data_IF_715762053580
#
_entry.id   IF_715762053580
#
_cell.length_a   1.000
_cell.length_b   1.000
_cell.length_c   1.000
_cell.angle_alpha   90.00
_cell.angle_beta   90.00
_cell.angle_gamma   90.00
#
_symmetry.space_group_name_H-M   'P 1'
#
loop_
_entity.id
_entity.type
_entity.pdbx_description
1 polymer ?
#
# COMPACT_ATOMS: atom_id res chain seq x y z
N UNK A 1 42.79 -3.15 -71.53
CA UNK A 1 41.74 -3.03 -71.80
C UNK A 1 40.73 -2.67 -71.08
N UNK A 2 40.05 -1.55 -70.75
CA UNK A 2 38.90 -0.64 -70.72
C UNK A 2 38.04 -2.27 -70.15
N UNK A 3 37.32 -1.56 -68.76
CA UNK A 3 35.66 -1.81 -68.96
C UNK A 3 35.12 -1.46 -67.20
N UNK A 4 34.79 0.13 -67.29
CA UNK A 4 33.86 0.39 -66.59
C UNK A 4 32.65 -0.15 -66.24
N UNK A 5 31.50 0.22 -65.49
CA UNK A 5 30.47 0.11 -64.91
C UNK A 5 29.93 0.63 -63.56
N UNK A 6 29.44 1.65 -63.90
CA UNK A 6 27.80 1.63 -63.93
C UNK A 6 26.94 1.92 -62.35
N UNK A 7 27.07 2.93 -62.30
CA UNK A 7 26.25 3.05 -61.13
C UNK A 7 24.58 2.77 -61.39
N UNK A 8 24.05 2.27 -60.35
CA UNK A 8 22.61 2.09 -60.08
C UNK A 8 22.54 2.37 -58.79
N UNK A 9 21.78 3.37 -58.30
CA UNK A 9 20.42 4.18 -58.29
C UNK A 9 19.34 3.31 -56.79
N UNK A 10 19.58 4.68 -56.13
CA UNK A 10 17.90 4.28 -55.09
C UNK A 10 17.68 3.32 -54.84
N UNK A 11 17.30 2.84 -54.16
CA UNK A 11 15.86 2.46 -53.48
C UNK A 11 16.24 3.45 -51.81
N UNK A 12 15.17 4.50 -51.68
CA UNK A 12 15.40 5.26 -50.66
C UNK A 12 13.67 4.00 -49.77
N UNK A 13 14.66 3.64 -48.69
CA UNK A 13 13.81 3.03 -47.78
C UNK A 13 13.66 3.98 -46.66
N UNK A 14 12.72 4.45 -46.37
CA UNK A 14 11.89 5.47 -45.35
C UNK A 14 12.54 4.05 -44.44
N UNK A 15 13.22 4.32 -43.44
CA UNK A 15 13.60 3.25 -42.60
C UNK A 15 12.36 4.10 -41.43
N UNK A 16 11.26 3.26 -41.23
CA UNK A 16 10.47 3.62 -39.96
C UNK A 16 11.71 4.08 -38.76
N UNK A 17 12.11 5.10 -38.21
CA UNK A 17 12.80 5.05 -36.71
C UNK A 17 11.94 5.15 -35.87
N UNK A 18 11.35 3.41 -36.07
CA UNK A 18 10.31 3.26 -34.72
C UNK A 18 11.46 3.70 -33.44
N UNK A 19 11.15 4.86 -32.35
CA UNK A 19 11.76 5.36 -31.49
C UNK A 19 11.57 4.05 -30.85
N UNK A 20 12.92 3.51 -30.43
CA UNK A 20 13.15 2.37 -29.20
C UNK A 20 12.53 3.38 -28.10
N UNK A 21 11.39 3.07 -27.83
CA UNK A 21 10.93 3.68 -26.13
C UNK A 21 12.20 3.21 -25.25
N UNK A 22 12.77 3.85 -24.62
CA UNK A 22 13.86 3.49 -23.78
C UNK A 22 13.26 2.91 -22.40
N UNK A 23 14.14 2.31 -21.83
CA UNK A 23 14.13 1.17 -20.94
C UNK A 23 13.44 1.87 -19.71
N UNK A 24 12.24 1.10 -19.25
CA UNK A 24 11.70 1.95 -17.61
C UNK A 24 12.07 0.89 -16.79
N UNK A 25 13.00 2.09 -15.64
CA UNK A 25 13.33 0.76 -14.29
C UNK A 25 12.27 0.94 -13.28
N UNK A 26 11.60 0.12 -12.47
CA UNK A 26 10.16 0.43 -11.74
C UNK A 26 11.50 -0.37 -10.17
N UNK A 27 11.10 0.28 -9.19
CA UNK A 27 11.65 -0.07 -8.07
C UNK A 27 10.73 -0.44 -7.31
N UNK A 28 10.65 -1.38 -6.07
CA UNK A 28 9.73 -1.66 -5.25
C UNK A 28 10.42 -1.33 -3.99
N UNK A 29 9.98 -1.43 -2.88
CA UNK A 29 10.47 -1.44 -1.37
C UNK A 29 10.91 -2.78 -0.61
N UNK A 30 9.57 -4.34 -1.65
CA UNK A 30 10.03 -5.37 -1.32
C UNK A 30 8.91 -6.27 -2.29
N UNK A 31 9.54 -7.16 -3.03
CA UNK A 31 8.77 -8.30 -3.64
C UNK A 31 7.72 -9.06 -2.80
N UNK A 32 7.64 -9.18 -1.40
CA UNK A 32 7.36 -10.06 -0.61
C UNK A 32 5.77 -9.49 -0.19
N UNK A 33 5.59 -8.01 -0.14
CA UNK A 33 4.53 -7.58 0.11
C UNK A 33 2.99 -7.84 -0.92
N UNK A 34 2.35 -8.24 -0.12
CA UNK A 34 0.97 -9.14 -1.41
C UNK A 34 0.41 -7.81 -1.91
N UNK A 35 -0.28 -6.49 -1.66
CA UNK A 35 -0.71 -5.52 -2.16
C UNK A 35 0.56 -5.05 -3.87
N UNK A 36 1.39 -4.50 -3.50
CA UNK A 36 2.53 -4.65 -4.03
C UNK A 36 3.15 -5.35 -5.06
N UNK A 37 2.78 -6.65 -4.54
CA UNK A 37 2.98 -7.77 -5.57
C UNK A 37 1.60 -7.70 -6.84
N UNK A 38 0.52 -7.35 -6.37
CA UNK A 38 -0.92 -7.39 -6.99
C UNK A 38 -0.37 -6.42 -8.05
N UNK A 39 -0.04 -4.57 -7.54
CA UNK A 39 0.49 -3.71 -8.61
C UNK A 39 1.89 -3.97 -9.51
N UNK A 40 2.38 -4.61 -9.01
CA UNK A 40 3.53 -4.87 -9.91
C UNK A 40 2.89 -5.67 -11.09
N UNK A 41 2.48 -6.95 -11.01
CA UNK A 41 1.60 -7.81 -11.98
C UNK A 41 0.59 -7.37 -12.68
N UNK A 42 -0.15 -6.19 -12.35
CA UNK A 42 -1.02 -5.25 -12.83
C UNK A 42 0.23 -4.68 -14.00
N UNK A 43 0.88 -3.60 -13.15
CA UNK A 43 1.93 -2.96 -14.10
C UNK A 43 2.65 -3.52 -15.47
N UNK A 44 3.41 -4.81 -14.59
CA UNK A 44 3.98 -5.54 -15.90
C UNK A 44 3.63 -6.23 -17.26
N UNK A 45 2.28 -6.71 -16.90
CA UNK A 45 1.12 -6.46 -18.19
C UNK A 45 1.03 -5.57 -18.94
N UNK A 46 0.52 -4.54 -18.11
CA UNK A 46 0.64 -2.93 -19.23
C UNK A 46 1.66 -2.95 -19.75
N UNK A 47 2.52 -2.46 -19.30
CA UNK A 47 4.06 -2.53 -19.50
C UNK A 47 4.43 -3.33 -21.24
N UNK A 48 3.81 -4.84 -20.74
CA UNK A 48 4.24 -6.18 -21.84
C UNK A 48 3.10 -5.64 -23.10
N UNK A 49 2.27 -5.32 -22.46
CA UNK A 49 0.97 -5.53 -23.72
C UNK A 49 1.36 -4.49 -24.74
N UNK A 50 1.66 -3.30 -24.09
CA UNK A 50 2.47 -1.79 -24.25
C UNK A 50 3.71 -1.89 -24.96
N UNK A 51 4.37 -2.52 -25.11
CA UNK A 51 5.45 -2.88 -25.79
C UNK A 51 6.72 -2.06 -25.36
N UNK A 52 6.65 -2.16 -24.10
CA UNK A 52 7.79 -1.50 -23.32
C UNK A 52 9.07 -2.22 -22.71
N UNK A 53 9.72 -1.52 -22.97
CA UNK A 53 10.97 -2.55 -22.15
C UNK A 53 11.07 -2.07 -20.81
N UNK A 54 10.93 -3.00 -20.02
CA UNK A 54 11.44 -2.02 -18.34
C UNK A 54 12.10 -3.31 -17.52
N UNK A 55 12.53 -3.04 -16.41
CA UNK A 55 12.82 -3.63 -15.38
C UNK A 55 12.79 -3.59 -14.23
N UNK A 56 12.13 -4.70 -13.14
CA UNK A 56 11.88 -4.19 -11.78
C UNK A 56 13.27 -4.82 -10.56
N UNK A 57 13.25 -3.91 -10.10
CA UNK A 57 13.93 -4.08 -8.83
C UNK A 57 13.75 -4.39 -7.10
N UNK A 58 13.64 -5.28 -6.81
CA UNK A 58 13.86 -5.85 -5.46
C UNK A 58 14.65 -5.07 -4.51
N UNK A 59 14.14 -3.90 -3.63
CA UNK A 59 14.66 -3.27 -2.81
C UNK A 59 14.98 -4.24 -1.22
N UNK A 60 14.59 -5.02 -1.32
CA UNK A 60 13.99 -6.30 0.37
C UNK A 60 14.24 -5.23 1.43
N UNK A 61 13.36 -4.26 1.39
CA UNK A 61 13.49 -3.31 2.45
C UNK A 61 14.47 -2.75 2.77
N UNK A 62 15.51 -2.49 2.00
CA UNK A 62 16.78 -1.81 2.52
C UNK A 62 16.72 -0.54 1.40
N UNK A 63 16.58 0.66 1.94
CA UNK A 63 17.15 1.73 1.28
C UNK A 63 18.37 2.15 0.58
N UNK A 64 19.21 1.37 1.00
CA UNK A 64 21.14 1.64 0.63
C UNK A 64 20.80 0.95 -0.96
N UNK A 65 20.70 -0.77 -0.71
CA UNK A 65 19.78 -1.34 -2.08
C UNK A 65 19.15 -0.80 -2.81
N UNK A 66 18.01 0.29 -2.91
CA UNK A 66 17.40 0.63 -3.22
C UNK A 66 18.21 1.93 -4.68
N UNK A 67 19.23 2.83 -3.57
CA UNK A 67 19.97 4.05 -3.96
C UNK A 67 20.78 3.06 -5.13
N UNK A 68 21.12 1.97 -4.41
CA UNK A 68 22.32 1.73 -5.52
C UNK A 68 21.73 1.23 -7.00
N UNK A 69 20.61 0.97 -7.23
CA UNK A 69 19.38 -0.30 -8.58
C UNK A 69 19.42 1.13 -9.16
N UNK A 70 18.81 2.53 -8.36
CA UNK A 70 18.77 3.57 -8.93
C UNK A 70 19.78 3.99 -9.57
N UNK A 71 21.01 4.41 -8.90
CA UNK A 71 22.31 4.65 -9.20
C UNK A 71 22.66 3.62 -10.83
N UNK A 72 22.42 2.48 -10.17
CA UNK A 72 23.05 1.91 -11.43
C UNK A 72 22.00 1.63 -12.63
N UNK A 73 20.72 2.03 -12.82
CA UNK A 73 19.59 2.41 -13.83
C UNK A 73 19.43 3.25 -14.57
N UNK A 74 20.38 4.45 -14.14
CA UNK A 74 20.58 6.17 -14.40
C UNK A 74 21.68 5.56 -14.89
N UNK A 75 22.88 5.10 -15.00
CA UNK A 75 23.77 4.98 -15.72
C UNK A 75 23.75 4.13 -16.57
N UNK A 76 22.96 3.13 -16.68
CA UNK A 76 22.34 1.76 -17.92
C UNK A 76 21.53 2.97 -18.91
N UNK A 77 21.23 4.34 -18.63
CA UNK A 77 20.31 4.88 -19.17
C UNK A 77 18.94 4.87 -19.05
N UNK A 78 18.49 4.41 -18.23
CA UNK A 78 16.69 4.69 -18.07
C UNK A 78 16.54 5.63 -18.29
N UNK A 79 15.03 5.88 -19.11
CA UNK A 79 14.22 6.92 -19.74
C UNK A 79 13.44 7.10 -18.83
N UNK A 80 13.25 6.79 -17.46
CA UNK A 80 11.66 7.07 -16.61
C UNK A 80 12.17 6.14 -15.28
N UNK A 81 11.84 6.09 -14.02
CA UNK A 81 11.84 5.86 -12.68
C UNK A 81 10.78 5.66 -12.31
N UNK A 82 10.06 4.61 -11.91
CA UNK A 82 8.87 4.01 -10.63
C UNK A 82 9.50 4.25 -9.66
N UNK A 83 9.06 4.39 -8.62
CA UNK A 83 9.79 4.27 -7.37
C UNK A 83 8.65 3.62 -6.06
N UNK A 84 8.68 2.90 -5.79
CA UNK A 84 7.99 2.54 -4.34
C UNK A 84 9.32 2.25 -3.02
N UNK A 85 9.14 3.56 -3.21
CA UNK A 85 10.39 4.63 -1.97
C UNK A 85 10.71 2.82 -0.60
N UNK A 86 11.66 3.12 0.19
CA UNK A 86 12.04 2.38 1.35
C UNK A 86 11.56 3.06 2.37
N UNK A 87 12.58 4.33 2.95
CA UNK A 87 12.14 4.50 3.87
C UNK A 87 11.26 5.81 3.20
N UNK A 88 10.54 5.68 4.47
CA UNK A 88 9.31 6.95 4.56
C UNK A 88 9.24 7.87 5.81
N UNK A 89 10.29 7.45 6.35
CA UNK A 89 10.74 8.13 7.73
C UNK A 89 11.29 9.82 7.78
N UNK A 90 12.04 9.75 6.81
CA UNK A 90 12.15 11.16 6.48
C UNK A 90 12.40 11.56 4.93
N UNK A 91 11.71 12.58 4.63
CA UNK A 91 12.75 13.07 2.93
C UNK A 91 13.82 12.86 2.32
N UNK A 92 14.59 12.37 3.39
CA UNK A 92 16.38 11.98 2.36
C UNK A 92 15.98 11.48 1.29
N UNK A 93 15.18 10.15 1.45
CA UNK A 93 15.30 8.78 0.51
C UNK A 93 14.77 9.69 -0.65
N UNK A 94 13.91 9.96 -1.01
CA UNK A 94 12.74 10.41 -2.08
C UNK A 94 13.72 11.82 -2.72
N UNK A 95 14.30 12.55 -1.56
CA UNK A 95 15.01 13.72 -2.38
C UNK A 95 16.23 13.62 -3.15
N UNK A 96 17.20 11.82 -2.59
CA UNK A 96 18.03 11.63 -2.75
C UNK A 96 17.83 11.44 -4.29
N UNK A 97 16.69 10.49 -4.40
CA UNK A 97 16.58 9.58 -5.64
C UNK A 97 15.78 10.62 -7.07
N UNK A 98 15.45 11.75 -6.03
CA UNK A 98 14.91 12.99 -7.08
C UNK A 98 16.10 13.39 -7.28
N UNK A 99 17.16 13.71 -6.40
CA UNK A 99 18.65 14.71 -7.32
C UNK A 99 19.59 13.78 -7.95
N UNK A 100 19.54 12.47 -8.03
CA UNK A 100 19.88 11.48 -9.06
C UNK A 100 19.43 11.79 -10.19
N UNK A 101 18.05 11.77 -10.37
CA UNK A 101 17.50 11.61 -11.94
C UNK A 101 17.51 12.82 -12.50
N UNK A 102 17.32 14.24 -11.38
CA UNK A 102 17.44 15.41 -12.27
C UNK A 102 18.60 15.99 -12.93
N UNK A 103 19.33 15.26 -11.96
CA UNK A 103 21.14 15.16 -12.84
C UNK A 103 21.55 14.69 -14.23
N UNK A 104 20.33 13.64 -14.57
CA UNK A 104 20.55 12.74 -15.79
C UNK A 104 18.98 13.40 -16.29
N UNK A 105 18.32 14.54 -16.69
CA UNK A 105 17.45 14.77 -16.30
C UNK A 105 16.12 13.44 -16.98
N UNK A 106 15.98 12.60 -16.20
CA UNK A 106 15.12 11.33 -16.08
C UNK A 106 14.28 11.52 -15.45
N UNK A 107 12.70 11.47 -15.87
CA UNK A 107 11.21 11.71 -14.97
C UNK A 107 11.45 10.64 -13.70
N UNK A 108 10.57 10.58 -12.77
CA UNK A 108 10.33 10.25 -11.57
C UNK A 108 9.08 10.28 -11.30
N UNK A 109 8.61 9.14 -11.47
CA UNK A 109 7.00 8.50 -10.64
C UNK A 109 7.65 7.86 -9.07
N UNK A 110 7.07 8.55 -7.95
CA UNK A 110 6.55 7.80 -6.65
C UNK A 110 5.47 7.13 -6.65
N UNK A 111 5.54 6.16 -6.04
CA UNK A 111 3.93 5.56 -6.22
C UNK A 111 4.07 4.99 -4.61
N UNK A 112 2.44 4.24 -4.41
CA UNK A 112 1.77 3.82 -3.02
C UNK A 112 2.11 4.61 -1.89
N UNK A 113 3.59 4.86 -1.31
CA UNK A 113 3.96 5.12 -0.18
C UNK A 113 4.21 6.29 -0.58
N UNK A 114 3.59 7.19 0.36
CA UNK A 114 3.81 8.99 0.41
C UNK A 114 4.71 9.47 0.40
N UNK A 115 5.19 10.71 -0.30
CA UNK A 115 5.95 11.68 -0.06
C UNK A 115 5.42 13.10 0.06
N UNK A 116 6.15 13.88 0.89
CA UNK A 116 5.75 14.80 0.93
C UNK A 116 5.92 16.04 -0.44
N UNK A 117 5.06 16.62 -0.59
CA UNK A 117 4.53 17.60 -1.57
C UNK A 117 5.59 18.30 -2.34
N UNK A 118 6.22 19.17 -1.01
CA UNK A 118 7.73 20.11 -1.33
C UNK A 118 8.96 19.15 -1.84
N UNK A 119 9.12 17.73 -1.75
CA UNK A 119 9.89 16.97 -2.58
C UNK A 119 9.29 16.36 -4.16
N UNK A 120 8.35 16.38 -4.34
CA UNK A 120 7.79 15.88 -5.49
C UNK A 120 7.81 17.21 -5.81
N UNK A 121 7.51 18.22 -5.70
CA UNK A 121 7.40 19.73 -6.41
C UNK A 121 9.21 20.51 -6.70
N UNK A 122 10.16 19.66 -5.98
CA UNK A 122 11.36 20.03 -6.23
C UNK A 122 11.98 19.85 -7.90
N UNK A 123 11.26 18.70 -8.68
CA UNK A 123 11.44 18.23 -9.70
C UNK A 123 10.37 18.00 -10.66
N UNK A 124 10.46 19.35 -11.90
CA UNK A 124 9.03 19.29 -12.80
C UNK A 124 9.14 18.52 -13.59
N UNK A 125 9.54 17.24 -13.46
CA UNK A 125 9.48 16.10 -14.20
C UNK A 125 9.15 14.66 -12.97
N UNK A 126 8.76 15.07 -11.35
CA UNK A 126 8.30 14.36 -10.82
C UNK A 126 7.00 14.28 -10.61
N UNK A 127 6.21 13.23 -10.10
CA UNK A 127 4.52 12.90 -9.67
C UNK A 127 4.73 11.73 -8.55
N UNK A 128 3.57 11.71 -8.12
CA UNK A 128 2.98 11.13 -6.83
C UNK A 128 1.98 10.33 -8.22
N UNK A 129 1.85 9.05 -7.56
CA UNK A 129 0.44 8.45 -7.70
C UNK A 129 0.68 7.10 -6.19
N UNK A 130 -0.51 7.64 -6.05
CA UNK A 130 -1.06 6.92 -4.98
C UNK A 130 -2.70 7.22 -4.12
N UNK A 131 -2.70 7.28 -2.93
CA UNK A 131 -4.17 7.09 -2.14
C UNK A 131 -4.01 8.40 -1.38
N UNK A 132 -5.28 8.88 -0.82
CA UNK A 132 -5.16 9.54 0.63
C UNK A 132 -5.15 9.29 1.22
N UNK A 133 -3.82 9.34 2.20
CA UNK A 133 -3.76 7.97 3.08
C UNK A 133 -4.38 8.18 4.23
N UNK A 134 -5.41 9.55 4.55
CA UNK A 134 -6.05 9.59 5.73
C UNK A 134 -7.70 8.53 4.97
N UNK A 135 -7.58 8.50 4.13
CA UNK A 135 -8.69 8.06 3.55
C UNK A 135 -9.58 6.88 4.24
N UNK A 136 -8.50 5.89 4.11
CA UNK A 136 -8.20 4.29 4.42
C UNK A 136 -8.81 4.37 6.01
N UNK A 137 -8.21 4.69 6.86
CA UNK A 137 -8.03 5.51 8.17
C UNK A 137 -9.13 5.68 8.79
N UNK A 138 -10.22 6.62 8.07
CA UNK A 138 -11.41 7.18 8.12
C UNK A 138 -12.47 6.01 7.99
N UNK A 139 -11.98 5.60 6.60
CA UNK A 139 -13.11 4.41 6.18
C UNK A 139 -12.96 3.59 7.21
N UNK A 140 -11.58 2.70 7.57
CA UNK A 140 -11.86 1.63 8.26
C UNK A 140 -12.02 1.58 9.93
N UNK A 141 -12.13 3.12 10.48
CA UNK A 141 -12.64 3.80 11.84
C UNK A 141 -14.25 3.63 11.80
N UNK A 142 -14.67 4.24 10.51
CA UNK A 142 -16.44 3.84 10.33
C UNK A 142 -16.93 2.56 10.25
N UNK A 143 -16.21 1.78 9.55
CA UNK A 143 -16.71 0.51 9.71
C UNK A 143 -16.63 -0.80 10.77
N UNK A 144 -15.44 -0.30 11.48
CA UNK A 144 -15.29 -0.65 12.62
C UNK A 144 -16.37 -0.44 13.74
N UNK A 145 -16.57 1.34 14.21
CA UNK A 145 -17.34 1.74 15.00
C UNK A 145 -18.69 1.35 15.00
N UNK A 146 -19.16 1.57 13.65
CA UNK A 146 -20.63 1.03 12.57
C UNK A 146 -20.89 -0.60 13.15
N UNK A 147 -19.82 -1.55 12.94
CA UNK A 147 -19.85 -2.77 13.29
C UNK A 147 -20.00 -3.41 15.22
N UNK A 148 -19.17 -2.35 15.68
CA UNK A 148 -18.83 -2.99 17.48
C UNK A 148 -20.13 -2.08 17.75
N UNK A 149 -20.51 -1.21 17.46
CA UNK A 149 -22.22 -0.95 18.04
C UNK A 149 -23.39 -1.46 17.60
N UNK A 150 -23.45 -2.10 16.71
CA UNK A 150 -24.44 -3.18 16.59
C UNK A 150 -24.18 -4.54 17.34
N UNK A 151 -22.93 -4.85 17.69
CA UNK A 151 -22.82 -6.23 17.71
C UNK A 151 -22.22 -5.99 19.23
N UNK A 152 -22.27 -4.75 20.09
CA UNK A 152 -21.56 -4.14 20.83
C UNK A 152 -21.56 -5.67 22.60
N UNK A 153 -22.77 -5.84 22.66
CA UNK A 153 -23.27 -6.47 23.95
C UNK A 153 -22.35 -8.16 23.49
N UNK A 154 -22.34 -8.63 22.06
CA UNK A 154 -21.76 -9.86 21.75
C UNK A 154 -20.27 -9.79 21.68
N UNK A 155 -19.79 -8.90 21.67
CA UNK A 155 -18.33 -8.52 21.85
C UNK A 155 -17.64 -8.24 22.90
N UNK A 156 -18.55 -7.89 23.89
CA UNK A 156 -17.93 -7.76 25.59
C UNK A 156 -18.00 -9.42 25.90
N UNK A 157 -16.72 -9.97 25.66
CA UNK A 157 -16.88 -11.20 26.02
C UNK A 157 -16.31 -11.87 27.46
N UNK A 158 -15.57 -10.66 28.14
CA UNK A 158 -15.68 -10.23 29.67
C UNK A 158 -16.73 -10.02 30.43
N UNK A 159 -17.11 -9.23 29.89
CA UNK A 159 -18.70 -8.44 30.47
C UNK A 159 -17.82 -7.14 31.42
N UNK A 160 -16.86 -6.71 30.95
CA UNK A 160 -16.41 -5.58 31.62
C UNK A 160 -17.18 -4.26 31.41
N UNK A 161 -18.04 -4.05 30.36
CA UNK A 161 -18.37 -3.14 29.84
C UNK A 161 -17.76 -2.41 28.70
N UNK A 162 -16.51 -2.49 28.31
CA UNK A 162 -15.68 -2.02 27.60
C UNK A 162 -15.52 -2.79 26.20
N UNK A 163 -15.05 -2.32 24.92
CA UNK A 163 -14.40 -3.12 23.90
C UNK A 163 -13.28 -3.01 23.87
N UNK A 164 -12.16 -4.27 24.39
CA UNK A 164 -10.73 -3.84 24.27
C UNK A 164 -10.00 -4.66 22.81
N UNK A 165 -9.40 -3.56 22.32
CA UNK A 165 -8.86 -3.70 20.86
C UNK A 165 -7.11 -4.25 20.96
N UNK A 166 -6.11 -4.86 20.05
CA UNK A 166 -5.24 -4.78 19.63
C UNK A 166 -5.48 -3.87 18.41
N UNK A 167 -4.02 -3.06 18.09
CA UNK A 167 -3.80 -2.83 16.96
C UNK A 167 -2.65 -3.21 16.53
N UNK A 168 -2.57 -3.54 15.29
CA UNK A 168 -0.91 -3.84 13.92
C UNK A 168 -0.58 -2.22 13.57
N UNK A 169 0.37 -1.99 13.56
CA UNK A 169 0.71 -1.11 12.60
C UNK A 169 1.78 -1.09 11.74
N UNK A 170 1.69 -1.39 10.75
CA UNK A 170 3.35 -1.85 9.56
C UNK A 170 4.46 -1.05 9.51
N UNK A 171 4.54 0.17 9.70
CA UNK A 171 5.77 0.27 10.14
C UNK A 171 5.54 2.07 10.63
N UNK A 172 7.10 2.09 11.32
CA UNK A 172 6.84 3.70 11.82
C UNK A 172 7.03 4.58 11.00
N UNK A 173 7.23 6.13 11.05
CA UNK A 173 7.34 7.21 9.83
C UNK A 173 6.26 7.08 8.87
N UNK A 174 5.94 6.28 8.55
CA UNK A 174 5.26 5.98 7.68
C UNK A 174 3.49 6.54 7.64
N UNK A 175 3.21 7.76 6.23
CA UNK A 175 1.99 8.23 6.33
C UNK A 175 0.41 7.43 6.37
N UNK A 176 0.55 6.43 5.74
CA UNK A 176 -0.31 5.21 5.71
C UNK A 176 -0.81 4.74 6.79
N UNK A 177 0.57 4.20 7.55
CA UNK A 177 0.18 3.35 8.96
C UNK A 177 0.01 4.74 10.13
N UNK A 178 0.43 5.47 9.95
CA UNK A 178 0.25 6.89 10.96
C UNK A 178 -1.33 7.16 10.84
N UNK A 179 -1.82 7.15 9.81
CA UNK A 179 -3.18 7.22 9.65
C UNK A 179 -4.48 6.74 9.72
N UNK A 180 -4.10 5.13 9.08
CA UNK A 180 -4.80 4.09 9.82
C UNK A 180 -4.89 3.37 11.30
N UNK A 181 -3.42 3.71 11.60
CA UNK A 181 -3.65 3.77 13.28
C UNK A 181 -4.46 4.60 14.03
N UNK A 182 -4.15 5.88 13.81
CA UNK A 182 -5.07 6.84 14.32
C UNK A 182 -6.85 7.08 14.04
N UNK A 183 -7.22 7.43 12.95
CA UNK A 183 -8.43 7.10 12.42
C UNK A 183 -9.17 5.70 12.22
N UNK A 184 -8.58 5.18 12.37
CA UNK A 184 -8.84 3.26 13.01
C UNK A 184 -9.98 3.11 14.05
N UNK A 185 -9.39 3.96 15.39
CA UNK A 185 -9.67 4.06 16.67
C UNK A 185 -10.35 5.32 16.98
N UNK A 186 -10.04 6.52 16.73
CA UNK A 186 -10.51 7.34 16.75
C UNK A 186 -12.03 7.67 16.16
N UNK A 187 -12.53 7.58 14.90
CA UNK A 187 -13.82 7.30 14.01
C UNK A 187 -14.50 6.59 14.30
N UNK A 188 -13.73 5.26 15.28
CA UNK A 188 -14.82 4.28 15.73
C UNK A 188 -15.65 4.68 16.82
N UNK A 189 -14.46 5.39 17.86
CA UNK A 189 -14.96 5.88 19.43
C UNK A 189 -15.70 7.00 19.05
N UNK A 190 -15.57 7.73 17.99
CA UNK A 190 -16.87 9.09 17.98
C UNK A 190 -18.05 8.21 17.58
N UNK A 191 -18.26 7.31 16.41
CA UNK A 191 -19.53 6.67 16.53
C UNK A 191 -19.93 5.83 17.90
N UNK A 192 -19.13 4.84 18.75
CA UNK A 192 -19.39 4.42 19.91
C UNK A 192 -19.68 5.71 20.62
N UNK A 193 -19.26 6.85 21.19
CA UNK A 193 -19.33 8.28 22.00
C UNK A 193 -20.93 8.73 21.32
N UNK A 194 -21.54 9.28 20.45
CA UNK A 194 -22.39 9.47 19.54
C UNK A 194 -23.73 9.29 20.45
N UNK A 195 -23.17 7.36 20.43
CA UNK A 195 -24.43 6.49 20.59
C UNK A 195 -24.89 5.98 22.41
N UNK A 196 -23.56 6.80 23.31
CA UNK A 196 -23.60 6.66 24.65
C UNK A 196 -22.84 5.53 24.81
N UNK A 197 -22.11 4.84 24.29
CA UNK A 197 -21.22 3.02 24.64
C UNK A 197 -19.65 3.96 24.94
N UNK A 198 -19.02 3.27 26.21
CA UNK A 198 -17.72 2.93 26.08
C UNK A 198 -16.72 3.34 24.75
N UNK A 199 -15.78 4.52 24.89
CA UNK A 199 -14.74 4.47 23.88
C UNK A 199 -13.82 2.93 23.81
N UNK A 200 -13.14 2.29 22.42
CA UNK A 200 -12.69 1.67 22.71
C UNK A 200 -11.35 1.36 23.40
N UNK A 201 -10.78 0.60 24.15
CA UNK A 201 -9.47 0.42 24.96
C UNK A 201 -8.54 -0.41 24.68
N UNK A 202 -7.22 -0.07 24.42
CA UNK A 202 -6.20 -0.61 24.02
C UNK A 202 -5.62 -2.14 25.04
N UNK A 203 -5.71 -3.13 24.55
CA UNK A 203 -5.94 -4.07 25.74
C UNK A 203 -4.99 -4.15 26.43
N UNK A 204 -3.69 -3.44 25.97
CA UNK A 204 -2.21 -3.54 27.02
C UNK A 204 -2.60 -2.16 27.63
N UNK A 205 -2.85 -1.64 28.96
CA UNK A 205 -2.56 -0.47 29.29
C UNK A 205 -1.14 -0.18 30.16
N UNK A 206 0.20 -0.86 29.83
CA UNK A 206 1.16 -0.58 29.82
C UNK A 206 2.01 0.28 28.64
N UNK A 207 1.46 -0.27 27.67
CA UNK A 207 1.76 0.10 25.96
C UNK A 207 1.05 1.15 25.38
N UNK A 208 1.71 2.39 25.92
CA UNK A 208 1.70 3.95 25.65
C UNK A 208 1.31 4.33 24.83
N UNK A 209 1.85 3.42 23.46
CA UNK A 209 1.84 4.16 22.22
C UNK A 209 0.11 3.47 21.64
N UNK A 210 -0.50 2.07 22.12
CA UNK A 210 -1.89 1.93 21.77
C UNK A 210 -1.71 0.87 20.30
N UNK A 211 0.01 0.14 19.97
CA UNK A 211 -0.24 -0.29 18.73
C UNK A 211 1.23 -0.98 19.18
N UNK A 212 1.05 -2.28 18.12
CA UNK A 212 2.34 -3.04 17.91
C UNK A 212 2.99 -2.89 16.33
N UNK A 213 4.03 -2.39 16.29
CA UNK A 213 4.30 -2.16 15.12
C UNK A 213 5.73 -3.44 14.52
N UNK A 214 5.46 -3.58 12.95
CA UNK A 214 6.35 -4.65 12.89
C UNK A 214 7.92 -3.35 12.88
N UNK A 215 8.76 -4.11 13.41
CA UNK A 215 10.11 -3.32 13.28
C UNK A 215 10.73 -3.68 12.32
N UNK A 216 10.38 -4.53 11.48
CA UNK A 216 11.26 -5.03 9.71
C UNK A 216 10.85 -3.85 9.05
N UNK A 217 9.21 -2.89 9.74
CA UNK A 217 8.98 -1.94 8.40
C UNK A 217 7.97 -3.17 7.11
N UNK A 218 7.96 -4.37 6.98
CA UNK A 218 8.00 -5.21 6.02
C UNK A 218 5.95 -5.24 5.95
N UNK A 219 5.40 -4.79 7.21
CA UNK A 219 3.77 -5.09 6.78
C UNK A 219 3.40 -6.82 7.25
N UNK A 220 4.23 -7.24 7.43
CA UNK A 220 4.00 -8.61 7.61
C UNK A 220 3.39 -9.55 8.56
N UNK A 221 2.56 -10.95 8.48
CA UNK A 221 1.82 -11.57 8.96
C UNK A 221 2.73 -12.22 9.99
N UNK A 222 3.71 -12.17 9.77
CA UNK A 222 4.61 -12.91 10.29
C UNK A 222 4.65 -12.15 12.13
N UNK A 223 4.68 -10.89 11.92
CA UNK A 223 5.04 -9.60 13.18
C UNK A 223 3.63 -9.48 13.87
N UNK A 224 2.58 -9.57 12.95
CA UNK A 224 1.07 -10.23 13.73
C UNK A 224 0.81 -11.23 14.24
N UNK A 225 1.33 -12.22 13.78
CA UNK A 225 0.93 -13.78 14.34
C UNK A 225 1.64 -13.48 15.44
N UNK A 226 3.12 -13.32 15.45
CA UNK A 226 4.20 -13.59 16.84
C UNK A 226 3.69 -12.87 18.19
N UNK A 227 3.01 -10.60 17.76
CA UNK A 227 2.37 -10.55 19.04
C UNK A 227 1.18 -11.01 19.23
N UNK A 228 0.26 -11.72 18.45
CA UNK A 228 -1.23 -11.73 18.44
C UNK A 228 -0.85 -13.31 19.12
N UNK A 229 -0.07 -13.67 19.31
CA UNK A 229 -0.18 -15.23 19.87
C UNK A 229 0.55 -15.10 21.51
N UNK A 230 1.99 -14.00 21.29
CA UNK A 230 2.35 -13.69 23.18
C UNK A 230 0.97 -12.88 23.63
N UNK A 231 0.24 -12.33 22.99
CA UNK A 231 -0.85 -11.41 24.14
C UNK A 231 -1.95 -12.27 24.41
N UNK A 232 -2.14 -13.19 23.42
CA UNK A 232 -3.62 -14.44 23.75
C UNK A 232 -3.10 -15.15 24.76
N UNK A 233 -1.99 -15.39 24.79
CA UNK A 233 -1.30 -16.26 26.16
C UNK A 233 -1.66 -15.16 27.59
N UNK A 234 -1.92 -14.35 28.01
CA UNK A 234 -2.09 -13.62 28.88
C UNK A 234 -3.56 -12.80 29.14
N UNK A 235 -3.91 -12.34 27.64
CA UNK A 235 -4.98 -12.05 27.67
C UNK A 235 -6.30 -13.12 27.17
N UNK A 236 -7.06 -13.40 28.32
CA UNK A 236 -8.15 -14.39 27.88
C UNK A 236 -9.16 -14.53 28.89
N UNK A 237 -10.04 -14.84 28.14
CA UNK A 237 -12.20 -14.57 28.93
C UNK A 237 -11.55 -15.40 30.49
N UNK A 238 -10.40 -16.18 30.87
CA UNK A 238 -10.46 -16.68 32.01
C UNK A 238 -10.23 -15.74 33.04
N UNK A 239 -9.24 -14.76 32.48
CA UNK A 239 -8.50 -13.75 33.54
C UNK A 239 -9.41 -12.40 33.16
N UNK A 240 -10.63 -12.58 32.66
CA UNK A 240 -11.10 -11.37 32.60
C UNK A 240 -10.68 -10.10 31.95
N UNK A 241 -9.90 -10.58 31.43
CA UNK A 241 -8.91 -9.39 30.27
C UNK A 241 -8.88 -10.14 28.92
N UNK A 242 -9.69 -9.64 28.15
CA UNK A 242 -9.77 -10.12 26.94
C UNK A 242 -9.22 -9.43 25.33
N UNK A 243 -8.62 -9.96 24.54
CA UNK A 243 -9.10 -9.17 23.37
C UNK A 243 -9.94 -9.39 22.64
N UNK A 244 -11.30 -8.08 21.89
CA UNK A 244 -12.08 -8.71 21.59
C UNK A 244 -12.47 -7.80 20.20
N UNK A 245 -11.60 -7.33 19.64
CA UNK A 245 -11.53 -6.68 18.57
C UNK A 245 -9.77 -6.77 18.10
N UNK A 246 -9.52 -6.89 16.37
CA UNK A 246 -8.33 -6.55 16.04
C UNK A 246 -8.25 -5.39 15.25
N UNK A 247 -7.59 -4.92 14.92
CA UNK A 247 -7.79 -3.57 13.58
C UNK A 247 -6.11 -3.59 13.44
N UNK A 248 -5.82 -4.00 12.17
CA UNK A 248 -4.48 -4.04 11.41
C UNK A 248 -4.68 -3.02 10.28
N UNK A 249 -3.59 -2.41 10.22
CA UNK A 249 -3.11 -1.51 9.01
C UNK A 249 -3.16 -2.16 7.54
N UNK A 250 -2.78 -3.77 7.40
CA UNK A 250 -3.11 -4.07 6.25
C UNK A 250 -3.59 -5.91 6.56
N UNK A 251 -4.06 -6.25 5.05
CA UNK A 251 -4.57 -7.57 5.29
C UNK A 251 -3.72 -8.89 5.67
N UNK A 252 -2.63 -8.66 5.02
CA UNK A 252 -1.55 -9.42 5.87
C UNK A 252 -1.49 -9.20 7.25
N UNK A 253 -1.12 -8.09 7.81
CA UNK A 253 -1.00 -7.97 9.49
C UNK A 253 -2.64 -8.74 9.99
N UNK A 254 -3.65 -8.76 9.51
CA UNK A 254 -4.88 -9.21 9.91
C UNK A 254 -4.84 -10.41 9.79
N UNK A 255 -4.58 -11.29 8.61
CA UNK A 255 -4.41 -13.00 8.09
C UNK A 255 -3.20 -13.39 9.23
N UNK A 256 -2.13 -12.43 9.46
CA UNK A 256 -1.59 -13.29 10.83
C UNK A 256 -2.08 -13.16 12.19
N UNK A 257 -2.59 -12.45 12.20
CA UNK A 257 -3.98 -11.97 13.82
C UNK A 257 -4.65 -13.35 13.63
N UNK A 258 -5.78 -13.94 12.77
CA UNK A 258 -6.58 -14.85 12.54
C UNK A 258 -5.77 -15.90 12.64
N UNK A 259 -4.73 -16.24 11.83
CA UNK A 259 -3.86 -17.62 12.28
C UNK A 259 -3.21 -17.94 13.79
N UNK A 260 -3.15 -16.80 14.24
CA UNK A 260 -3.04 -16.86 15.84
C UNK A 260 -4.49 -16.73 16.84
N UNK A 261 -5.43 -16.32 16.10
CA UNK A 261 -6.34 -16.51 17.00
C UNK A 261 -6.96 -18.05 16.65
N UNK A 262 -7.10 -18.31 15.13
CA UNK A 262 -7.48 -19.84 15.23
C UNK A 262 -7.17 -20.62 15.78
N UNK A 263 -5.37 -20.46 16.09
CA UNK A 263 -4.37 -21.44 16.74
C UNK A 263 -4.94 -21.34 18.25
N UNK A 264 -5.38 -20.37 18.89
CA UNK A 264 -6.03 -20.37 20.10
C UNK A 264 -7.57 -20.71 20.26
N UNK A 265 -8.32 -21.16 19.38
CA UNK A 265 -9.45 -21.96 19.20
C UNK A 265 -10.88 -20.80 19.23
N UNK A 266 -10.36 -19.61 18.51
CA UNK A 266 -11.31 -18.55 18.10
C UNK A 266 -11.60 -18.58 16.55
N UNK A 267 -12.10 -17.99 15.76
CA UNK A 267 -11.99 -17.55 14.09
C UNK A 267 -12.39 -18.96 13.96
N UNK A 268 -12.43 -20.00 14.26
CA UNK A 268 -13.09 -21.38 13.59
C UNK A 268 -14.57 -21.28 13.53
N UNK A 269 -14.88 -22.41 12.79
CA UNK A 269 -16.48 -23.05 12.25
C UNK A 269 -16.92 -23.32 13.95
N UNK A 270 -18.36 -22.87 14.16
CA UNK A 270 -18.82 -22.88 15.84
C UNK A 270 -18.10 -22.43 16.54
N UNK A 271 -17.22 -21.40 16.67
CA UNK A 271 -16.35 -20.96 17.60
C UNK A 271 -16.89 -19.24 17.96
N UNK A 272 -16.50 -18.68 18.93
CA UNK A 272 -16.25 -17.56 18.74
C UNK A 272 -15.09 -16.69 18.12
N UNK A 273 -15.92 -15.65 17.66
CA UNK A 273 -15.15 -14.65 16.38
C UNK A 273 -14.86 -13.45 16.50
N UNK A 274 -13.70 -13.59 17.21
CA UNK A 274 -12.87 -11.94 17.43
C UNK A 274 -13.16 -11.21 16.31
N UNK A 275 -13.65 -10.12 16.06
CA UNK A 275 -13.48 -8.65 14.64
C UNK A 275 -12.24 -8.53 14.38
N UNK A 276 -12.07 -9.12 12.66
CA UNK A 276 -10.74 -8.57 12.30
C UNK A 276 -11.18 -7.45 11.18
N UNK A 277 -10.24 -6.68 11.27
CA UNK A 277 -10.23 -5.42 9.91
C UNK A 277 -8.93 -5.10 9.53
N UNK A 278 -9.30 -4.75 8.22
CA UNK A 278 -7.66 -4.97 7.54
C UNK A 278 -7.64 -3.62 6.58
N UNK A 279 -7.16 -3.74 5.77
CA UNK A 279 -6.32 -2.67 4.17
C UNK A 279 -6.40 -3.36 3.09
N UNK A 280 -6.27 -3.22 2.00
CA UNK A 280 -5.96 -3.58 0.83
C UNK A 280 -7.04 -4.43 -0.26
N UNK A 281 -8.08 -5.46 0.72
CA UNK A 281 -8.96 -6.52 -0.16
C UNK A 281 -8.01 -7.06 -1.10
N UNK A 282 -6.94 -7.74 -0.41
CA UNK A 282 -6.29 -8.97 -0.78
C UNK A 282 -7.18 -10.02 -1.12
N UNK A 283 -6.70 -11.34 -2.15
CA UNK A 283 -7.80 -12.22 -2.21
C UNK A 283 -7.81 -13.12 -1.07
N UNK A 284 -6.55 -13.31 -0.58
CA UNK A 284 -6.69 -14.22 0.92
C UNK A 284 -7.35 -13.64 1.94
N UNK A 285 -7.73 -11.89 2.08
CA UNK A 285 -8.56 -11.54 2.95
C UNK A 285 -10.18 -11.47 2.71
N UNK A 286 -10.33 -11.62 1.30
CA UNK A 286 -11.58 -11.99 0.93
C UNK A 286 -12.25 -13.27 1.27
N UNK A 287 -11.20 -14.01 1.04
CA UNK A 287 -11.73 -15.44 1.83
C UNK A 287 -11.99 -15.57 2.81
N UNK A 288 -11.17 -14.93 3.73
CA UNK A 288 -11.32 -14.84 4.97
C UNK A 288 -12.78 -13.84 5.56
N UNK A 289 -12.94 -13.19 4.53
CA UNK A 289 -14.67 -12.58 4.88
C UNK A 289 -15.62 -13.50 4.15
N UNK A 290 -15.47 -14.02 3.72
CA UNK A 290 -16.63 -14.74 2.62
C UNK A 290 -16.49 -15.98 3.92
N UNK A 291 -15.44 -16.49 4.57
CA UNK A 291 -15.80 -17.70 5.61
C UNK A 291 -15.90 -17.04 6.66
N UNK A 292 -16.12 -15.75 7.21
CA UNK A 292 -16.76 -15.26 8.44
C UNK A 292 -15.28 -15.36 9.33
N UNK A 293 -13.85 -15.14 8.94
CA UNK A 293 -13.15 -15.95 9.48
C UNK A 293 -12.35 -14.09 9.81
N UNK A 294 -12.51 -12.80 9.12
CA UNK A 294 -12.66 -11.82 8.93
C UNK A 294 -14.15 -11.45 9.01
N UNK A 295 -13.88 -9.52 9.41
CA UNK A 295 -15.37 -8.94 9.37
C UNK A 295 -14.99 -8.35 7.86
N UNK A 296 -13.92 -7.19 7.57
CA UNK A 296 -14.26 -6.19 6.17
C UNK A 296 -12.98 -5.97 6.43
N UNK A 297 -12.46 -5.05 4.94
CA UNK A 297 -11.36 -4.60 4.89
C UNK A 297 -11.65 -3.14 4.04
N UNK A 298 -10.46 -2.62 3.50
CA UNK A 298 -11.10 -1.27 2.66
C UNK A 298 -9.62 -1.83 1.38
N UNK A 299 -10.69 -2.22 0.63
CA UNK A 299 -9.78 -1.72 -0.53
C UNK A 299 -9.03 -1.23 -1.03
N UNK A 300 -7.78 -1.17 -1.87
CA UNK A 300 -7.16 -0.28 -1.85
C UNK A 300 -6.78 -0.88 -3.67
N UNK A 301 -7.13 0.05 -4.95
CA UNK A 301 -7.37 -0.50 -6.20
C UNK A 301 -5.94 -0.93 -6.76
N UNK A 302 -5.50 -1.98 -6.68
CA UNK A 302 -4.02 -1.89 -7.19
C UNK A 302 -3.89 -1.58 -8.96
N UNK A 303 -4.66 -2.35 -9.66
CA UNK A 303 -5.40 -2.28 -11.11
C UNK A 303 -5.30 -0.50 -11.51
N UNK A 304 -6.07 0.03 -10.59
CA UNK A 304 -6.76 1.25 -10.84
C UNK A 304 -5.15 2.02 -10.43
N UNK A 305 -4.13 1.92 -9.59
CA UNK A 305 -3.13 3.11 -9.40
C UNK A 305 -1.85 2.06 -10.43
N UNK A 306 -2.31 0.82 -10.88
CA UNK A 306 -1.07 0.42 -12.27
C UNK A 306 -1.57 1.53 -13.40
N UNK A 307 -2.42 0.93 -13.75
CA UNK A 307 -3.40 2.33 -15.13
C UNK A 307 -2.88 3.50 -14.92
N UNK A 308 -3.01 4.57 -13.62
CA UNK A 308 -2.62 5.70 -13.33
C UNK A 308 -1.21 5.94 -13.50
N UNK A 309 -0.32 5.36 -13.03
CA UNK A 309 1.00 4.72 -13.03
C UNK A 309 1.51 5.10 -14.75
N UNK A 310 0.89 4.00 -15.24
CA UNK A 310 1.52 3.51 -16.79
C UNK A 310 0.50 4.74 -17.64
N UNK A 311 -0.41 5.72 -17.33
CA UNK A 311 -0.88 6.99 -17.72
C UNK A 311 -0.11 7.94 -17.51
N UNK A 312 0.19 8.36 -16.41
CA UNK A 312 1.66 9.20 -15.87
C UNK A 312 3.02 9.33 -16.60
N UNK A 313 3.24 7.69 -16.86
CA UNK A 313 4.68 7.34 -17.76
C UNK A 313 4.12 8.01 -18.92
N UNK A 314 3.46 7.37 -19.64
CA UNK A 314 3.13 7.46 -20.97
C UNK A 314 3.45 9.28 -21.55
N UNK A 315 2.88 9.51 -20.27
CA UNK A 315 2.61 11.48 -20.52
C UNK A 315 3.53 12.09 -20.43
N UNK A 316 4.94 11.57 -19.78
CA UNK A 316 5.98 12.02 -19.13
C UNK A 316 7.12 11.75 -19.88
N UNK A 317 7.10 10.44 -20.79
CA UNK A 317 7.56 10.31 -21.75
C UNK A 317 7.84 11.00 -23.16
N UNK A 318 6.43 11.02 -23.43
CA UNK A 318 5.87 12.33 -24.38
C UNK A 318 6.25 13.47 -24.14
N UNK A 319 6.10 13.71 -23.59
CA UNK A 319 6.22 15.53 -22.79
C UNK A 319 5.19 15.98 -22.33
N UNK A 320 3.91 15.49 -22.37
CA UNK A 320 3.05 16.31 -22.38
C UNK A 320 2.58 16.81 -21.02
N UNK A 321 0.90 16.87 -20.41
CA UNK A 321 0.99 17.24 -19.33
C UNK A 321 0.95 15.58 -18.59
N UNK A 322 1.88 15.61 -17.37
CA UNK A 322 1.82 14.18 -16.94
C UNK A 322 0.58 13.52 -16.21
N UNK A 323 -0.46 14.82 -15.87
CA UNK A 323 -1.84 14.02 -15.43
C UNK A 323 -3.51 13.87 -16.37
N UNK A 324 -2.52 14.26 -17.66
CA UNK A 324 -3.71 14.29 -18.97
C UNK A 324 -4.35 12.95 -18.89
N UNK A 325 -5.27 12.68 -19.38
CA UNK A 325 -6.43 11.74 -19.07
C UNK A 325 -6.76 11.07 -17.46
N UNK A 326 -5.87 11.52 -16.68
CA UNK A 326 -6.68 11.27 -15.31
C UNK A 326 -7.86 11.80 -15.15
N UNK A 327 -8.68 11.11 -14.27
CA UNK A 327 -9.86 12.00 -13.89
C UNK A 327 -9.64 13.21 -12.90
N UNK A 328 -9.87 14.34 -13.09
CA UNK A 328 -9.81 15.65 -12.22
C UNK A 328 -10.14 15.20 -10.89
N UNK A 329 -11.21 14.94 -10.39
CA UNK A 329 -11.51 14.23 -9.03
C UNK A 329 -10.25 13.70 -8.40
N UNK A 330 -9.59 12.63 -9.08
CA UNK A 330 -8.33 12.07 -8.50
C UNK A 330 -7.27 12.82 -8.17
N UNK A 331 -7.37 13.94 -8.84
CA UNK A 331 -5.96 14.66 -8.59
C UNK A 331 -6.13 15.99 -7.87
N UNK A 332 -4.40 15.93 -7.29
CA UNK A 332 -4.18 17.37 -5.74
C UNK A 332 -3.29 17.69 -7.13
N UNK A 333 -3.55 19.17 -7.40
CA UNK A 333 -2.62 20.34 -8.24
C UNK A 333 -1.82 19.59 -9.03
N UNK A 334 -0.80 19.85 -9.31
CA UNK A 334 -0.23 19.17 -10.79
C UNK A 334 0.62 17.95 -10.52
N UNK A 335 0.58 17.71 -9.22
CA UNK A 335 2.00 16.66 -8.93
C UNK A 335 1.41 15.57 -8.03
N UNK A 336 0.04 15.41 -7.71
CA UNK A 336 -0.18 13.92 -7.22
C UNK A 336 -1.76 13.33 -7.80
N UNK A 337 -2.06 12.12 -8.49
CA UNK A 337 -2.94 11.42 -8.40
C UNK A 337 -2.96 10.31 -7.09
N UNK A 338 -4.74 10.54 -6.87
CA UNK A 338 -5.31 9.74 -5.58
C UNK A 338 -5.95 8.84 -6.11
N UNK A 339 -5.96 7.68 -6.29
CA UNK A 339 -6.67 6.37 -6.65
C UNK A 339 -8.05 6.16 -5.16
N UNK A 340 -8.80 6.56 -5.45
CA UNK A 340 -10.06 6.03 -4.17
C UNK A 340 -9.91 4.75 -3.27
N UNK A 341 -10.03 4.94 -2.45
CA UNK A 341 -10.33 3.44 -1.51
C UNK A 341 -11.77 3.19 -1.47
N UNK A 342 -12.20 1.78 -1.28
CA UNK A 342 -13.71 1.44 -1.12
C UNK A 342 -14.05 0.37 -0.06
N UNK A 343 -14.91 0.38 0.54
CA UNK A 343 -14.93 -0.77 1.79
C UNK A 343 -15.21 -2.11 1.15
N UNK A 344 -14.63 -3.32 1.51
CA UNK A 344 -15.25 -4.86 1.11
C UNK A 344 -15.39 -5.03 2.49
N UNK A 345 -16.73 -6.22 2.24
CA UNK A 345 -17.55 -6.79 3.28
C UNK A 345 -18.01 -7.85 3.32
N UNK A 346 -18.42 -8.93 3.59
CA UNK A 346 -19.36 -9.45 3.01
C UNK A 346 -20.58 -9.53 2.01
N UNK A 347 -21.36 -8.09 2.09
CA UNK A 347 -22.31 -7.54 1.60
C UNK A 347 -21.94 -7.15 -0.07
N UNK A 348 -20.58 -7.11 -0.18
CA UNK A 348 -20.14 -6.39 -1.27
C UNK A 348 -20.04 -7.66 -1.89
N UNK A 349 -20.13 -8.80 -2.60
CA UNK A 349 -19.97 -10.04 -3.41
C UNK A 349 -21.36 -9.83 -4.14
#
# INVERSE_FOLDING_TARGET
MVASFAACSSGGGSGDKGSTKGEISVFYYTFSDAYISTVRSSMDKILSDSGYTYNDYDANGNQTTQTEQVQTALAKGSSLLIVNVVDTGSNDAAQNIINLAKAKNVPVIFFNRSVEQSVIESYDKCVFVGTDYEQAGHMQGKMIGEYVLKNYGKLDLNNDGVISYVMFKGQEGNMEAIARTKYGVEDANAILKAAGKPELKFYDSANKNKYLVDQDGLWSSAAATNYMSTALAQYTESNKSMIELVIANNDEMALGAISALQTAGYNKDGKTVIPVFGVDATDAAKSAIKSGSMIGTIKQDAEGMATAITTVMKNLLNGTNALEGIDSANTVGTWRVNIPYSAYTSESE
#
